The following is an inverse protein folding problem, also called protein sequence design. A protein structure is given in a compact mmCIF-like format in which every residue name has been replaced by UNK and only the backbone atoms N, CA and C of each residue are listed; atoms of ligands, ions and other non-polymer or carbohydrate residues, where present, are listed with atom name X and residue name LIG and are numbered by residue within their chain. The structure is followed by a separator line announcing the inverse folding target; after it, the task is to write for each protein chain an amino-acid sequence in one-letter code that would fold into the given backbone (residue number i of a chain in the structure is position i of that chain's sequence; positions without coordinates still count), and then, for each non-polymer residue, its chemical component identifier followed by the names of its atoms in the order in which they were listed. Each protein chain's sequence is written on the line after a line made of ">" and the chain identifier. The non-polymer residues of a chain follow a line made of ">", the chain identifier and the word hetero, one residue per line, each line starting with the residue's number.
data_IF_097405677768
#
_entry.id   IF_097405677768
#
_cell.length_a   1.000
_cell.length_b   1.000
_cell.length_c   1.000
_cell.angle_alpha   90.00
_cell.angle_beta   90.00
_cell.angle_gamma   90.00
#
_symmetry.space_group_name_H-M   'P 1'
#
loop_
_entity.id
_entity.type
_entity.pdbx_description
1 polymer ?
#
# COMPACT_ATOMS: atom_id res chain seq x y z
N UNK A 1 15.97 47.79 5.58
CA UNK A 1 15.59 47.22 4.33
C UNK A 1 15.75 45.96 4.10
N UNK A 2 17.22 46.08 3.51
CA UNK A 2 18.18 44.84 3.20
C UNK A 2 18.29 43.39 4.05
N UNK A 3 18.16 43.45 5.09
CA UNK A 3 17.68 42.09 6.27
C UNK A 3 16.60 41.60 5.73
N UNK A 4 15.83 42.51 6.17
CA UNK A 4 13.73 42.49 5.90
C UNK A 4 13.65 41.46 4.51
N UNK A 5 14.32 42.05 3.51
CA UNK A 5 14.28 41.72 1.94
C UNK A 5 14.64 40.14 1.80
N UNK A 6 16.09 39.99 2.45
CA UNK A 6 16.97 38.75 2.68
C UNK A 6 15.94 37.69 4.00
N UNK A 7 15.46 37.99 4.25
CA UNK A 7 14.88 37.09 5.66
C UNK A 7 13.60 36.68 4.73
N UNK A 8 12.59 37.51 4.09
CA UNK A 8 11.58 37.16 3.03
C UNK A 8 11.88 36.11 1.96
N UNK A 9 13.13 36.54 1.16
CA UNK A 9 13.58 35.79 0.43
C UNK A 9 14.01 33.84 0.81
N UNK A 10 14.48 34.32 1.60
CA UNK A 10 15.10 33.00 2.50
C UNK A 10 13.86 32.18 2.92
N UNK A 11 12.67 32.70 3.35
CA UNK A 11 11.48 31.60 3.57
C UNK A 11 10.85 30.88 1.86
N UNK A 12 10.87 32.04 1.34
CA UNK A 12 10.45 31.64 -0.14
C UNK A 12 11.02 30.96 -0.92
N UNK A 13 12.58 30.05 -0.54
CA UNK A 13 13.74 29.58 -0.99
C UNK A 13 13.50 28.19 -0.33
N UNK A 14 13.40 28.19 1.19
CA UNK A 14 13.11 27.16 1.77
C UNK A 14 11.82 26.66 1.66
N UNK A 15 10.62 27.31 1.38
CA UNK A 15 9.29 27.03 1.53
C UNK A 15 8.80 25.37 1.17
N UNK A 16 9.49 24.88 0.05
CA UNK A 16 8.93 23.08 -0.04
C UNK A 16 9.78 22.56 0.62
N UNK A 17 11.20 22.55 0.79
CA UNK A 17 11.62 21.78 2.04
C UNK A 17 10.84 21.69 3.39
N UNK A 18 10.73 22.84 3.76
CA UNK A 18 10.09 23.06 5.27
C UNK A 18 8.79 22.28 5.09
N UNK A 19 8.09 22.56 4.29
CA UNK A 19 6.74 21.86 3.62
C UNK A 19 6.59 20.04 3.53
N UNK A 20 8.12 19.47 3.19
CA UNK A 20 8.35 18.33 2.69
C UNK A 20 8.58 17.25 4.07
N UNK A 21 9.46 18.35 4.87
CA UNK A 21 10.22 17.34 6.19
C UNK A 21 8.96 17.63 7.32
N UNK A 22 7.95 18.91 7.34
CA UNK A 22 7.21 19.41 8.47
C UNK A 22 6.00 18.35 8.34
N UNK A 23 5.66 18.04 7.31
CA UNK A 23 4.19 17.59 6.63
C UNK A 23 4.63 15.73 7.33
N UNK A 24 5.91 15.07 7.05
CA UNK A 24 5.92 13.83 7.54
C UNK A 24 5.73 13.83 8.94
N UNK A 25 6.71 15.09 9.84
CA UNK A 25 6.73 14.98 11.11
C UNK A 25 5.31 15.18 11.53
N UNK A 26 4.62 16.02 11.45
CA UNK A 26 3.35 16.55 11.80
C UNK A 26 1.95 15.55 11.83
N UNK A 27 2.25 14.64 10.32
CA UNK A 27 1.88 13.79 10.34
C UNK A 27 1.75 12.38 11.30
N UNK A 28 2.91 12.40 11.57
CA UNK A 28 3.40 10.94 12.59
C UNK A 28 3.35 11.29 14.14
N UNK A 29 3.09 12.62 14.27
CA UNK A 29 3.26 13.16 16.06
C UNK A 29 2.34 12.68 16.83
N UNK A 30 0.99 12.36 16.13
CA UNK A 30 0.54 11.74 17.51
C UNK A 30 0.85 10.00 17.56
N UNK A 31 1.54 9.43 16.69
CA UNK A 31 2.53 7.97 16.52
C UNK A 31 3.54 8.36 17.78
N UNK A 32 4.16 8.70 17.67
CA UNK A 32 5.24 9.15 18.17
C UNK A 32 4.75 9.60 20.02
N UNK A 33 3.85 10.31 19.97
CA UNK A 33 3.43 10.38 21.71
C UNK A 33 2.28 9.20 22.01
N UNK A 34 2.17 8.04 21.49
CA UNK A 34 1.57 7.11 21.63
C UNK A 34 2.97 6.05 21.71
N UNK A 35 3.92 6.17 21.39
CA UNK A 35 5.13 5.35 21.52
C UNK A 35 5.64 6.00 23.06
N UNK A 36 5.74 7.42 23.46
CA UNK A 36 6.17 8.08 24.37
C UNK A 36 5.27 7.31 25.50
N UNK A 37 3.88 7.18 25.48
CA UNK A 37 3.29 6.96 26.68
C UNK A 37 3.65 5.53 26.20
N UNK A 38 3.58 4.42 25.64
CA UNK A 38 4.20 3.34 26.08
C UNK A 38 5.64 3.08 26.69
N UNK A 39 6.39 3.90 26.38
CA UNK A 39 8.08 4.06 27.06
C UNK A 39 7.42 4.39 28.53
N UNK A 40 6.72 5.21 28.83
CA UNK A 40 6.14 5.69 30.07
C UNK A 40 5.70 4.42 31.67
N UNK A 41 5.18 3.39 30.60
CA UNK A 41 5.11 2.09 31.50
C UNK A 41 6.12 1.54 31.45
N UNK A 42 7.07 1.43 30.88
CA UNK A 42 8.66 0.75 31.31
C UNK A 42 9.22 1.81 32.16
N UNK A 43 9.17 1.19 33.63
CA UNK A 43 9.95 2.49 34.80
C UNK A 43 11.83 2.71 34.76
N UNK A 44 12.25 1.61 34.20
CA UNK A 44 13.78 1.88 34.38
C UNK A 44 13.91 3.01 32.96
N UNK A 45 13.58 2.60 31.47
CA UNK A 45 13.61 3.06 30.34
C UNK A 45 13.20 4.36 30.49
N UNK A 46 11.59 4.56 31.70
CA UNK A 46 11.41 6.28 31.68
C UNK A 46 12.66 6.69 32.82
N UNK A 47 13.22 6.34 33.61
CA UNK A 47 14.03 7.24 34.26
C UNK A 47 15.64 7.31 33.29
N UNK A 48 16.02 6.50 33.09
CA UNK A 48 17.07 6.52 31.43
C UNK A 48 16.73 7.94 30.90
N UNK A 49 15.76 8.00 29.91
CA UNK A 49 14.82 8.88 29.14
C UNK A 49 14.96 9.95 30.14
N UNK A 50 14.51 10.18 31.08
CA UNK A 50 14.23 11.34 31.75
C UNK A 50 15.66 11.94 32.07
N UNK A 51 16.77 11.11 33.08
CA UNK A 51 17.59 11.57 33.36
C UNK A 51 18.83 12.39 32.07
N UNK A 52 18.49 11.26 31.08
CA UNK A 52 19.21 12.17 29.70
C UNK A 52 18.48 13.43 29.57
N UNK A 53 16.99 13.65 29.43
CA UNK A 53 16.61 15.26 28.91
C UNK A 53 17.07 16.06 30.10
N UNK A 54 17.12 15.35 31.20
CA UNK A 54 17.36 16.32 32.65
C UNK A 54 18.73 17.53 32.23
N UNK A 55 19.90 16.59 31.75
CA UNK A 55 21.13 16.85 31.53
C UNK A 55 21.01 17.42 30.65
N UNK A 56 20.45 17.18 29.22
CA UNK A 56 20.29 18.16 28.31
C UNK A 56 19.65 19.08 27.86
N UNK A 57 18.29 19.14 28.22
CA UNK A 57 17.37 19.93 27.95
C UNK A 57 16.88 20.49 29.08
N UNK A 58 17.36 20.95 30.18
CA UNK A 58 16.66 21.24 31.57
C UNK A 58 15.19 21.73 31.82
N UNK A 59 14.91 22.38 30.88
CA UNK A 59 13.32 22.97 30.30
C UNK A 59 12.38 22.41 30.18
N UNK A 60 13.04 21.24 29.81
CA UNK A 60 12.24 20.52 29.69
C UNK A 60 10.87 19.27 30.52
N UNK A 61 11.19 19.70 31.87
CA UNK A 61 10.79 19.27 33.27
C UNK A 61 10.50 18.32 32.99
N UNK A 62 9.28 18.17 33.90
CA UNK A 62 7.89 16.61 33.74
C UNK A 62 7.44 16.86 32.55
N UNK A 63 7.34 17.47 31.67
CA UNK A 63 7.08 17.64 29.75
C UNK A 63 7.84 15.87 29.38
N UNK A 64 9.32 16.05 29.88
CA UNK A 64 10.34 14.91 28.98
C UNK A 64 10.39 15.14 27.56
N UNK A 65 9.72 14.39 26.99
CA UNK A 65 10.33 13.66 25.53
C UNK A 65 8.59 15.01 24.75
N UNK A 66 7.71 14.50 25.30
CA UNK A 66 7.04 15.63 24.84
C UNK A 66 7.08 17.02 24.30
N UNK A 67 7.39 17.44 25.55
CA UNK A 67 7.57 19.22 25.63
C UNK A 67 8.35 19.09 24.14
N UNK A 68 9.89 18.09 24.11
CA UNK A 68 10.73 18.36 22.68
C UNK A 68 9.95 18.10 21.57
N UNK A 69 8.58 17.04 21.30
CA UNK A 69 8.05 16.38 20.43
C UNK A 69 7.16 17.30 19.64
N UNK A 70 6.60 18.38 20.43
CA UNK A 70 5.74 19.72 20.57
C UNK A 70 6.62 21.02 19.29
N UNK A 71 7.44 20.77 20.03
CA UNK A 71 8.38 21.90 19.61
C UNK A 71 8.61 22.18 17.60
N UNK A 72 8.84 21.67 17.07
CA UNK A 72 8.46 21.52 15.58
C UNK A 72 7.08 21.68 15.14
N UNK A 73 6.33 21.14 15.70
CA UNK A 73 5.31 21.55 15.40
C UNK A 73 4.25 22.81 15.79
N UNK A 74 4.68 23.74 16.75
CA UNK A 74 5.11 24.61 17.09
C UNK A 74 5.84 26.09 16.46
N UNK A 75 6.54 25.12 15.96
CA UNK A 75 7.63 26.13 14.81
C UNK A 75 7.49 26.43 13.70
N UNK A 76 6.58 25.52 12.99
CA UNK A 76 6.01 25.57 11.33
C UNK A 76 4.52 26.48 12.05
N UNK A 77 4.25 26.73 12.92
CA UNK A 77 3.09 27.75 12.91
C UNK A 77 3.24 28.88 13.12
N UNK A 78 4.43 29.19 13.66
CA UNK A 78 4.74 30.69 14.03
C UNK A 78 5.48 31.61 13.31
N UNK A 79 6.41 30.53 11.95
CA UNK A 79 6.92 31.51 11.09
C UNK A 79 5.63 32.26 10.53
N UNK A 80 4.69 32.03 9.77
CA UNK A 80 4.00 32.90 9.19
C UNK A 80 3.35 34.21 10.15
N UNK A 81 3.61 33.83 11.24
CA UNK A 81 2.99 35.33 12.14
C UNK A 81 3.64 35.98 12.82
N UNK A 82 5.77 35.72 12.58
CA UNK A 82 6.57 36.09 12.85
C UNK A 82 6.69 37.53 11.57
N UNK A 83 6.83 36.72 10.45
CA UNK A 83 6.41 37.02 9.03
C UNK A 83 5.37 38.53 8.96
N UNK A 84 4.51 37.77 9.40
CA UNK A 84 3.27 38.99 9.70
C UNK A 84 3.42 40.18 10.42
N UNK A 85 4.05 40.08 11.58
CA UNK A 85 4.38 40.96 12.49
C UNK A 85 5.84 42.00 11.63
N UNK A 86 6.69 41.50 10.98
CA UNK A 86 7.47 41.99 10.34
C UNK A 86 7.02 43.07 9.51
N UNK A 87 5.75 42.15 8.69
CA UNK A 87 5.11 43.17 7.26
C UNK A 87 4.42 44.26 7.98
N UNK A 88 3.59 44.31 9.18
CA UNK A 88 3.25 44.87 9.94
C UNK A 88 3.61 46.11 10.37
N UNK A 89 5.17 46.20 10.31
CA UNK A 89 5.87 47.35 10.86
C UNK A 89 6.82 47.54 9.60
N UNK A 90 6.72 47.17 8.14
CA UNK A 90 7.46 47.78 7.17
C UNK A 90 6.57 48.76 6.17
N UNK A 91 7.40 49.79 6.28
CA UNK A 91 6.42 50.70 5.48
C UNK A 91 6.13 50.09 3.82
N UNK A 92 4.98 50.46 3.13
CA UNK A 92 4.32 49.97 2.00
C UNK A 92 5.42 50.22 0.84
N UNK A 93 6.27 51.33 1.05
CA UNK A 93 6.75 51.99 0.08
C UNK A 93 8.33 51.22 -0.03
N UNK A 94 8.31 50.34 0.94
CA UNK A 94 10.17 49.20 1.29
C UNK A 94 9.81 48.46 0.11
N UNK A 95 11.25 48.07 -0.71
CA UNK A 95 11.49 46.98 -1.77
C UNK A 95 11.19 46.11 -0.62
N UNK A 96 11.47 45.80 0.23
CA UNK A 96 11.21 44.20 0.91
C UNK A 96 9.84 44.03 1.48
N UNK A 97 8.99 45.04 1.13
CA UNK A 97 7.42 44.70 1.59
C UNK A 97 6.71 43.81 0.60
N UNK A 98 6.96 43.83 -0.80
CA UNK A 98 6.61 42.77 -1.41
C UNK A 98 6.57 41.20 -1.24
N UNK A 99 8.24 41.32 -0.93
CA UNK A 99 8.74 40.21 -1.05
C UNK A 99 8.50 39.68 0.82
N UNK A 100 8.43 40.35 1.32
CA UNK A 100 7.44 39.71 2.86
C UNK A 100 6.07 39.30 2.66
N UNK A 101 5.25 40.10 2.01
CA UNK A 101 3.87 39.85 1.65
C UNK A 101 4.05 38.05 0.82
N UNK A 102 4.97 37.95 0.09
CA UNK A 102 4.72 36.90 -0.68
C UNK A 102 5.21 35.61 0.42
N UNK A 103 6.28 36.07 1.49
CA UNK A 103 6.87 35.07 2.07
C UNK A 103 5.54 34.63 3.29
N UNK A 104 4.69 35.39 3.75
CA UNK A 104 3.50 35.56 4.52
C UNK A 104 2.43 34.31 4.07
N UNK A 105 1.94 34.98 2.76
CA UNK A 105 1.37 33.64 2.21
C UNK A 105 2.02 32.50 1.89
N UNK A 106 3.17 32.01 1.33
CA UNK A 106 3.61 31.26 0.99
C UNK A 106 3.99 30.02 2.64
N UNK A 107 4.26 30.87 3.54
CA UNK A 107 3.89 29.68 4.92
C UNK A 107 2.94 29.73 5.16
N UNK A 108 1.75 30.31 5.01
CA UNK A 108 -0.02 30.37 5.73
C UNK A 108 -0.36 29.14 4.39
N UNK A 109 0.14 28.81 3.87
CA UNK A 109 0.21 27.89 2.22
C UNK A 109 1.04 26.68 2.99
N UNK A 110 1.82 26.66 2.91
CA UNK A 110 2.81 25.27 3.84
C UNK A 110 2.00 24.97 4.91
N UNK A 111 1.55 25.83 6.44
CA UNK A 111 0.88 25.19 7.27
C UNK A 111 -0.23 24.38 6.85
N UNK A 112 -1.03 24.92 5.78
CA UNK A 112 -2.46 24.46 5.47
C UNK A 112 -2.49 23.41 4.39
N UNK A 113 -0.94 23.05 3.82
CA UNK A 113 -1.13 21.72 3.34
C UNK A 113 -0.04 20.73 4.25
N UNK A 114 0.13 21.26 5.12
CA UNK A 114 0.88 20.42 6.13
C UNK A 114 -0.66 19.62 6.90
N UNK A 115 -1.43 20.53 7.31
CA UNK A 115 -2.65 20.16 7.84
C UNK A 115 -3.84 19.22 7.13
N UNK A 116 -3.74 19.62 6.08
CA UNK A 116 -4.07 18.69 4.84
C UNK A 116 -3.59 17.25 4.64
N UNK A 117 -2.30 17.40 4.59
CA UNK A 117 -1.75 16.49 4.30
C UNK A 117 -1.77 15.74 5.86
N UNK A 118 -1.68 15.95 6.65
CA UNK A 118 -2.14 15.19 8.33
C UNK A 118 -3.40 14.75 7.89
N UNK A 119 -4.24 15.33 7.76
CA UNK A 119 -5.67 14.81 8.15
C UNK A 119 -6.22 13.87 6.96
N UNK A 120 -5.13 13.43 5.45
CA UNK A 120 -5.30 12.70 4.54
C UNK A 120 -4.80 11.51 4.85
N UNK A 121 -3.90 11.44 5.91
CA UNK A 121 -3.24 10.17 6.55
C UNK A 121 -4.26 9.83 8.18
N UNK A 122 -4.64 10.57 8.63
CA UNK A 122 -5.65 9.94 9.84
C UNK A 122 -6.76 9.40 9.07
N UNK A 123 -7.37 10.23 8.41
CA UNK A 123 -8.40 9.56 7.21
C UNK A 123 -8.20 8.22 6.53
N UNK A 124 -7.31 8.18 6.08
CA UNK A 124 -6.28 6.78 5.90
C UNK A 124 -6.55 5.60 6.56
N UNK A 125 -5.65 5.93 7.78
CA UNK A 125 -5.27 5.14 8.67
C UNK A 125 -6.53 4.65 9.19
N UNK A 126 -7.95 5.73 9.58
CA UNK A 126 -9.62 4.95 9.83
C UNK A 126 -9.77 4.18 8.99
N UNK A 127 -9.56 4.36 7.39
CA UNK A 127 -10.71 3.49 6.63
C UNK A 127 -9.80 2.45 6.09
N UNK A 128 -8.23 2.27 6.01
CA UNK A 128 -7.52 1.11 5.64
C UNK A 128 -7.88 0.02 5.93
N UNK A 129 -7.67 0.01 7.69
CA UNK A 129 -7.73 -1.26 8.44
C UNK A 129 -8.85 -1.92 8.10
N UNK A 130 -8.97 -3.03 7.02
CA UNK A 130 -9.45 -4.32 6.86
C UNK A 130 -9.67 -4.89 8.36
N UNK A 131 -10.35 -4.51 9.09
CA UNK A 131 -10.72 -5.62 10.15
C UNK A 131 -11.35 -6.72 9.67
N UNK A 132 -10.72 -7.83 10.01
CA UNK A 132 -11.39 -8.97 9.60
C UNK A 132 -12.27 -9.42 11.33
N UNK A 133 -13.50 -8.34 11.25
CA UNK A 133 -14.50 -8.85 12.09
C UNK A 133 -15.11 -10.30 12.24
N UNK A 134 -15.58 -10.96 12.63
CA UNK A 134 -16.55 -11.86 12.67
C UNK A 134 -18.38 -11.54 12.77
N UNK A 135 -18.73 -12.30 11.76
CA UNK A 135 -20.35 -11.80 12.23
C UNK A 135 -20.82 -11.38 12.65
N UNK A 136 -20.52 -11.99 14.25
CA UNK A 136 -20.88 -11.41 15.74
C UNK A 136 -20.17 -10.05 16.09
N UNK A 137 -19.31 -9.72 15.95
CA UNK A 137 -18.78 -8.45 15.96
C UNK A 137 -18.98 -7.76 15.13
N UNK A 138 -19.39 -7.59 13.46
CA UNK A 138 -20.12 -6.88 12.51
C UNK A 138 -21.48 -6.52 13.82
N UNK A 139 -22.28 -7.51 13.80
CA UNK A 139 -23.79 -7.53 14.86
C UNK A 139 -23.41 -6.63 15.72
N UNK A 140 -22.28 -6.70 16.57
CA UNK A 140 -22.51 -5.78 17.74
C UNK A 140 -21.91 -4.66 17.74
N UNK A 141 -21.53 -3.97 16.09
CA UNK A 141 -21.18 -3.03 16.22
C UNK A 141 -22.32 -2.31 15.02
N UNK A 142 -22.96 -2.71 14.80
CA UNK A 142 -24.22 -2.20 14.08
C UNK A 142 -25.14 -1.14 15.45
N UNK A 143 -24.66 0.32 15.42
CA UNK A 143 -24.94 1.42 15.72
C UNK A 143 -26.18 1.65 15.21
N UNK A 144 -26.92 2.38 15.80
CA UNK A 144 -28.21 3.20 15.12
C UNK A 144 -27.47 3.81 13.98
N UNK A 145 -26.90 4.69 14.40
CA UNK A 145 -26.10 5.73 13.77
C UNK A 145 -25.73 5.41 12.31
N UNK A 146 -24.93 4.20 12.22
CA UNK A 146 -24.36 3.64 10.98
C UNK A 146 -25.29 3.23 10.45
N UNK A 147 -26.42 2.41 10.58
CA UNK A 147 -27.52 2.04 10.23
C UNK A 147 -27.95 3.22 9.22
N UNK A 148 -28.33 4.18 10.11
CA UNK A 148 -29.05 5.33 9.66
C UNK A 148 -28.23 6.02 8.46
N UNK A 149 -26.59 6.03 8.75
CA UNK A 149 -26.08 6.78 7.27
C UNK A 149 -26.13 5.57 6.02
N UNK A 150 -26.35 4.69 6.82
CA UNK A 150 -26.47 3.53 5.17
C UNK A 150 -27.77 3.39 4.55
N UNK A 151 -28.83 3.77 4.99
CA UNK A 151 -30.14 3.77 4.73
C UNK A 151 -30.20 4.94 3.99
N UNK A 152 -30.08 6.43 4.41
CA UNK A 152 -29.28 7.59 3.67
C UNK A 152 -28.69 7.55 2.70
N UNK A 153 -28.06 6.55 2.72
CA UNK A 153 -26.87 6.43 1.20
C UNK A 153 -27.60 5.80 0.32
N UNK A 154 -28.52 4.91 0.98
CA UNK A 154 -29.13 4.38 -0.28
C UNK A 154 -30.22 4.52 -0.86
N UNK A 155 -30.88 5.91 0.20
CA UNK A 155 -32.01 7.40 -0.20
C UNK A 155 -31.22 7.38 -1.46
N UNK A 156 -29.88 8.27 -1.35
CA UNK A 156 -29.37 9.08 -2.31
C UNK A 156 -29.21 8.31 -3.63
N UNK A 157 -28.75 7.34 -3.79
CA UNK A 157 -28.22 6.29 -4.88
C UNK A 157 -29.70 6.29 -5.58
N UNK A 158 -30.85 5.89 -4.91
CA UNK A 158 -31.65 5.43 -5.86
C UNK A 158 -32.82 6.96 -6.29
N UNK A 159 -32.18 8.01 -5.59
CA UNK A 159 -32.68 9.36 -6.26
C UNK A 159 -31.91 9.35 -7.29
N UNK A 160 -30.92 9.08 -7.98
CA UNK A 160 -29.84 8.98 -8.61
C UNK A 160 -30.14 7.85 -9.87
N UNK A 161 -30.66 7.00 -9.35
CA UNK A 161 -30.81 5.91 -10.68
C UNK A 161 -32.21 6.22 -11.04
N UNK A 162 -33.22 7.09 -10.14
CA UNK A 162 -34.61 7.48 -10.77
C UNK A 162 -34.44 8.95 -11.73
N UNK A 163 -33.00 9.38 -11.68
CA UNK A 163 -33.11 10.62 -12.34
C UNK A 163 -33.62 12.02 -11.42
N UNK A 164 -34.11 11.94 -10.62
CA UNK A 164 -33.99 12.60 -9.62
C UNK A 164 -33.39 14.14 -9.38
N UNK A 165 -31.79 13.25 -9.18
CA UNK A 165 -30.73 14.25 -8.73
C UNK A 165 -29.44 13.71 -9.39
N UNK A 166 -28.91 14.79 -10.28
CA UNK A 166 -27.47 14.80 -10.54
C UNK A 166 -26.99 13.74 -10.50
N UNK A 167 -26.00 12.93 -10.95
CA UNK A 167 -24.69 11.71 -10.33
C UNK A 167 -23.77 12.51 -10.43
N UNK A 168 -22.88 12.71 -9.68
CA UNK A 168 -21.06 13.31 -9.67
C UNK A 168 -20.78 12.54 -10.73
N UNK A 169 -20.37 13.11 -11.79
CA UNK A 169 -19.06 12.16 -12.89
C UNK A 169 -17.77 12.57 -12.52
N UNK A 170 -16.74 11.82 -12.18
CA UNK A 170 -15.92 11.89 -12.08
C UNK A 170 -14.28 11.56 -12.72
N UNK A 171 -14.76 11.24 -14.07
CA UNK A 171 -14.10 10.81 -15.36
C UNK A 171 -12.81 10.04 -15.27
N UNK A 172 -11.69 11.06 -14.13
CA UNK A 172 -10.61 10.96 -13.89
C UNK A 172 -10.53 9.73 -13.03
N UNK A 173 -11.14 9.76 -12.01
CA UNK A 173 -11.11 8.98 -10.82
C UNK A 173 -11.59 7.39 -11.40
N UNK A 174 -12.85 7.54 -11.75
CA UNK A 174 -13.28 6.36 -12.81
C UNK A 174 -12.35 5.57 -13.50
N UNK A 175 -11.52 5.89 -14.55
CA UNK A 175 -10.26 5.02 -15.10
C UNK A 175 -9.35 5.08 -13.93
N UNK A 176 -9.01 5.30 -13.16
CA UNK A 176 -8.12 4.76 -11.86
C UNK A 176 -8.57 3.97 -10.92
N UNK A 177 -9.84 3.75 -10.36
CA UNK A 177 -10.69 2.87 -9.83
C UNK A 177 -11.17 1.63 -11.17
N UNK A 178 -11.11 1.75 -12.25
CA UNK A 178 -11.17 1.03 -13.02
C UNK A 178 -9.67 0.19 -12.97
N UNK A 179 -8.74 0.93 -13.46
CA UNK A 179 -7.12 0.35 -13.29
C UNK A 179 -7.06 -0.39 -11.82
N UNK A 180 -7.31 0.30 -10.92
CA UNK A 180 -6.75 -0.65 -9.72
C UNK A 180 -7.63 -1.55 -9.53
N UNK A 181 -8.80 -1.68 -10.03
CA UNK A 181 -9.54 -3.31 -10.12
C UNK A 181 -9.12 -3.86 -10.67
N UNK A 182 -8.96 -3.32 -12.27
CA UNK A 182 -8.28 -4.96 -12.79
C UNK A 182 -6.86 -5.67 -12.23
N UNK A 183 -5.75 -4.58 -11.51
CA UNK A 183 -4.39 -4.90 -10.81
C UNK A 183 -4.91 -5.84 -10.11
N UNK A 184 -5.68 -5.43 -9.06
CA UNK A 184 -6.15 -6.30 -8.14
C UNK A 184 -7.04 -7.70 -8.77
N UNK A 185 -7.34 -7.69 -9.42
CA UNK A 185 -7.73 -8.77 -10.01
C UNK A 185 -6.93 -9.91 -10.41
N UNK A 186 -5.86 -9.18 -11.28
CA UNK A 186 -4.92 -10.20 -12.14
C UNK A 186 -4.37 -10.40 -10.72
N UNK A 187 -4.02 -9.58 -10.09
CA UNK A 187 -2.98 -10.63 -8.71
C UNK A 187 -3.84 -11.26 -7.99
N UNK A 188 -4.93 -11.15 -7.52
CA UNK A 188 -5.94 -12.36 -7.24
C UNK A 188 -6.05 -13.57 -7.67
N UNK A 189 -6.68 -13.74 -9.43
CA UNK A 189 -6.71 -14.53 -10.26
C UNK A 189 -5.03 -15.52 -10.38
N UNK A 190 -4.05 -14.52 -10.36
CA UNK A 190 -2.85 -15.30 -10.28
C UNK A 190 -2.81 -15.89 -9.19
N UNK A 191 -2.97 -15.31 -7.91
CA UNK A 191 -2.73 -16.03 -6.81
C UNK A 191 -3.09 -17.26 -6.67
N UNK A 192 -4.43 -17.07 -6.74
CA UNK A 192 -5.60 -18.78 -6.76
C UNK A 192 -5.47 -19.45 -7.89
N UNK A 193 -4.50 -19.10 -9.08
CA UNK A 193 -4.22 -19.98 -10.43
C UNK A 193 -2.94 -20.82 -9.85
N UNK A 194 -1.89 -20.02 -9.18
CA UNK A 194 -0.87 -20.77 -8.24
C UNK A 194 -1.00 -21.78 -7.34
N UNK A 195 -2.35 -21.44 -6.37
CA UNK A 195 -2.37 -22.37 -5.11
C UNK A 195 -3.09 -23.80 -6.35
N UNK A 196 -3.71 -23.58 -6.88
CA UNK A 196 -4.38 -24.89 -7.57
C UNK A 196 -2.79 -25.46 -8.18
N UNK A 197 -1.87 -24.69 -8.67
CA UNK A 197 -1.11 -25.04 -9.62
C UNK A 197 -0.31 -26.24 -8.38
N UNK A 198 -0.34 -25.18 -7.55
CA UNK A 198 0.63 -26.12 -6.25
C UNK A 198 0.26 -27.50 -5.43
N UNK A 199 -1.38 -27.28 -5.67
CA UNK A 199 -2.17 -28.23 -5.01
C UNK A 199 -1.96 -29.72 -6.01
N UNK A 200 -2.23 -29.29 -7.35
CA UNK A 200 -2.16 -30.29 -8.50
C UNK A 200 -0.42 -30.71 -8.47
N UNK A 201 0.33 -30.25 -8.19
CA UNK A 201 1.47 -30.15 -8.25
C UNK A 201 2.24 -31.54 -6.88
N UNK A 202 0.99 -31.10 -5.24
CA UNK A 202 1.35 -32.21 -4.75
C UNK A 202 0.91 -33.38 -4.87
N UNK A 203 -0.39 -33.50 -5.56
CA UNK A 203 -1.24 -34.30 -5.79
C UNK A 203 -0.54 -35.32 -6.75
N UNK A 204 0.15 -34.64 -7.24
CA UNK A 204 1.35 -35.43 -8.31
C UNK A 204 2.11 -36.33 -7.75
N UNK A 205 2.63 -34.93 -7.18
CA UNK A 205 3.87 -35.62 -6.55
C UNK A 205 3.60 -37.27 -5.25
N UNK A 206 2.29 -37.33 -4.74
CA UNK A 206 1.73 -38.65 -4.16
C UNK A 206 1.54 -39.57 -4.90
N UNK A 207 1.71 -39.58 -6.24
CA UNK A 207 1.43 -40.54 -7.07
C UNK A 207 2.75 -41.33 -7.42
N UNK A 208 2.94 -42.70 -7.23
CA UNK A 208 4.48 -43.55 -6.96
C UNK A 208 4.31 -44.36 -8.19
N UNK A 209 4.19 -44.48 -9.83
CA UNK A 209 4.08 -45.14 -10.29
C UNK A 209 5.31 -46.17 -10.19
N UNK A 210 6.74 -45.67 -9.87
CA UNK A 210 8.00 -46.65 -9.75
C UNK A 210 7.51 -47.60 -9.12
N UNK A 211 7.00 -47.21 -7.90
CA UNK A 211 6.80 -47.86 -6.71
C UNK A 211 6.23 -49.16 -6.80
N UNK A 212 5.50 -49.46 -8.42
CA UNK A 212 4.33 -50.71 -8.44
C UNK A 212 4.96 -51.50 -8.82
N UNK A 213 4.99 -52.80 -8.17
CA UNK A 213 5.87 -54.07 -9.47
C UNK A 213 5.31 -53.94 -10.34
N UNK A 214 6.00 -53.88 -11.50
CA UNK A 214 5.43 -54.32 -12.48
C UNK A 214 6.69 -55.71 -12.99
N UNK A 215 5.15 -56.59 -13.33
CA UNK A 215 6.19 -58.04 -13.35
C UNK A 215 6.54 -57.92 -14.92
N UNK A 216 7.57 -56.87 -15.32
CA UNK A 216 8.47 -56.94 -16.62
C UNK A 216 9.72 -56.97 -16.16
N UNK A 217 9.90 -58.09 -16.69
CA UNK A 217 11.82 -58.65 -16.35
C UNK A 217 12.44 -58.23 -17.82
N UNK A 218 13.48 -57.41 -17.16
CA UNK A 218 14.10 -56.94 -18.64
C UNK A 218 14.02 -55.56 -18.73
N UNK A 219 14.54 -55.17 -20.03
CA UNK A 219 14.67 -53.68 -20.55
C UNK A 219 14.78 -52.51 -19.69
N UNK A 220 14.35 -51.32 -20.12
CA UNK A 220 14.77 -49.69 -19.85
C UNK A 220 13.73 -49.30 -18.44
N UNK A 221 13.50 -50.61 -17.87
CA UNK A 221 12.45 -50.19 -16.57
C UNK A 221 13.10 -50.13 -15.28
N UNK A 222 14.68 -49.96 -14.81
CA UNK A 222 15.02 -50.02 -13.86
C UNK A 222 15.45 -48.83 -13.93
N UNK A 223 16.15 -48.41 -15.20
CA UNK A 223 16.44 -47.17 -15.63
C UNK A 223 15.22 -45.66 -15.67
N UNK A 224 14.31 -46.31 -16.12
CA UNK A 224 13.04 -45.56 -16.10
C UNK A 224 12.83 -45.08 -14.52
N UNK A 225 12.57 -45.87 -13.59
CA UNK A 225 11.89 -46.26 -11.98
C UNK A 225 13.34 -45.40 -11.45
N UNK A 226 14.34 -45.64 -11.59
CA UNK A 226 15.53 -44.76 -10.93
C UNK A 226 15.11 -43.47 -11.47
N UNK A 227 15.37 -42.81 -12.76
CA UNK A 227 14.93 -41.68 -12.95
C UNK A 227 13.82 -40.70 -12.20
N UNK A 228 12.73 -41.43 -12.65
CA UNK A 228 11.57 -40.95 -11.84
C UNK A 228 11.23 -40.97 -10.64
N UNK A 229 12.16 -41.98 -9.60
CA UNK A 229 12.67 -41.53 -8.31
C UNK A 229 13.56 -40.57 -8.23
N UNK A 230 14.13 -40.09 -8.70
CA UNK A 230 15.16 -38.93 -8.59
C UNK A 230 14.14 -37.51 -8.94
N UNK A 231 13.93 -37.81 -10.01
CA UNK A 231 13.12 -36.50 -9.56
C UNK A 231 11.91 -36.25 -8.69
N UNK A 232 11.00 -37.32 -8.77
CA UNK A 232 9.97 -37.28 -7.39
C UNK A 232 10.67 -36.98 -6.05
N UNK A 233 11.80 -37.12 -5.94
CA UNK A 233 12.49 -37.00 -4.37
C UNK A 233 13.43 -35.84 -4.38
N UNK A 234 13.66 -35.57 -5.56
CA UNK A 234 14.80 -34.39 -5.53
C UNK A 234 14.11 -33.11 -6.10
N UNK A 235 13.89 -33.00 -7.35
CA UNK A 235 13.87 -32.13 -8.42
C UNK A 235 12.17 -31.43 -8.32
N UNK A 236 11.49 -32.31 -8.13
CA UNK A 236 9.64 -31.53 -8.25
C UNK A 236 9.79 -30.94 -6.74
N UNK A 237 10.46 -31.34 -5.53
CA UNK A 237 9.91 -31.15 -4.27
C UNK A 237 10.73 -29.74 -3.96
N UNK A 238 12.50 -29.65 -4.65
CA UNK A 238 12.91 -28.51 -4.66
C UNK A 238 12.25 -27.34 -5.64
N UNK A 239 11.87 -27.91 -6.41
CA UNK A 239 10.83 -26.94 -7.95
C UNK A 239 9.63 -26.06 -6.78
N UNK A 240 8.83 -26.82 -6.24
CA UNK A 240 7.53 -26.57 -5.24
C UNK A 240 7.93 -25.76 -4.49
N UNK A 241 9.39 -25.97 -3.67
CA UNK A 241 9.74 -25.29 -2.39
C UNK A 241 10.00 -23.56 -2.98
N UNK A 242 10.80 -23.89 -4.39
CA UNK A 242 11.03 -22.03 -4.84
C UNK A 242 9.81 -21.86 -5.22
N UNK A 243 8.78 -22.80 -5.98
CA UNK A 243 7.49 -22.03 -6.59
C UNK A 243 6.69 -21.38 -5.32
N UNK A 244 6.65 -22.20 -4.25
CA UNK A 244 6.03 -21.43 -2.66
C UNK A 244 6.78 -20.16 -2.49
N UNK A 245 8.22 -20.12 -2.36
CA UNK A 245 8.57 -18.98 -1.72
C UNK A 245 9.22 -17.73 -2.26
N UNK A 246 9.41 -18.09 -3.74
CA UNK A 246 9.67 -17.18 -4.61
C UNK A 246 8.56 -16.25 -5.84
N UNK A 247 7.63 -16.99 -5.49
CA UNK A 247 6.01 -17.13 -6.35
C UNK A 247 4.80 -16.70 -5.57
N UNK A 248 4.59 -18.15 -4.67
CA UNK A 248 3.27 -17.98 -4.28
C UNK A 248 3.00 -17.15 -3.36
N UNK A 249 4.26 -17.23 -1.85
CA UNK A 249 4.12 -15.80 -1.07
C UNK A 249 4.00 -14.55 -1.51
N UNK A 250 4.76 -14.11 -2.13
CA UNK A 250 5.13 -13.04 -2.70
C UNK A 250 3.73 -12.66 -3.42
N UNK A 251 2.91 -13.50 -4.16
CA UNK A 251 1.57 -12.96 -4.36
C UNK A 251 0.75 -12.66 -3.22
N UNK A 252 0.87 -13.54 -2.67
CA UNK A 252 -0.01 -13.05 -1.23
C UNK A 252 0.23 -12.35 -0.37
N UNK A 253 1.51 -11.74 -0.49
CA UNK A 253 2.39 -10.61 0.42
C UNK A 253 1.72 -9.17 -0.99
N UNK A 254 1.43 -9.12 -1.81
CA UNK A 254 0.94 -8.18 -3.09
C UNK A 254 -0.71 -8.54 -2.50
N UNK A 255 -1.30 -9.39 -2.49
CA UNK A 255 -2.44 -9.37 -2.56
C UNK A 255 -3.13 -8.79 -0.80
N UNK A 256 -2.38 -9.37 0.00
CA UNK A 256 -2.64 -8.64 1.67
C UNK A 256 -2.37 -6.86 1.37
N UNK A 257 -1.55 -6.44 0.62
CA UNK A 257 -1.05 -4.65 0.44
C UNK A 257 -2.19 -3.78 -0.46
N UNK A 258 -2.98 -4.85 -1.12
CA UNK A 258 -4.03 -4.16 -2.17
C UNK A 258 -5.34 -4.03 -0.96
N UNK A 259 -5.55 -4.94 -0.07
CA UNK A 259 -6.51 -5.04 0.87
C UNK A 259 -6.95 -3.76 1.39
N UNK A 260 -5.59 -2.78 1.54
CA UNK A 260 -6.34 -1.44 2.20
C UNK A 260 -6.85 -0.71 1.46
N UNK A 261 -5.78 -0.37 0.34
CA UNK A 261 -6.78 0.63 -0.75
C UNK A 261 -7.59 0.18 -1.51
N UNK A 262 -8.27 -1.06 -1.33
CA UNK A 262 -9.31 -1.19 -1.98
C UNK A 262 -10.61 -0.87 -1.16
N UNK A 263 -10.27 -1.08 -0.12
CA UNK A 263 -11.17 -0.09 1.40
C UNK A 263 -11.36 1.33 1.22
N UNK A 264 -10.44 1.84 0.94
CA UNK A 264 -10.20 3.13 0.56
C UNK A 264 -11.43 3.35 -0.28
N UNK A 265 -10.81 2.91 -2.00
CA UNK A 265 -11.74 2.92 -2.91
C UNK A 265 -13.30 2.94 -2.66
N UNK A 266 -13.77 2.17 -2.09
CA UNK A 266 -14.69 1.78 -1.49
C UNK A 266 -15.70 2.72 -0.51
N UNK A 267 -14.83 3.47 0.56
CA UNK A 267 -14.91 3.98 1.41
C UNK A 267 -15.19 5.62 0.67
N UNK A 268 -14.07 5.70 -0.68
CA UNK A 268 -14.55 7.17 -0.84
C UNK A 268 -15.73 7.09 -1.55
N UNK A 269 -16.59 5.79 -2.45
CA UNK A 269 -17.31 5.63 -2.93
C UNK A 269 -18.57 6.02 -2.24
N UNK A 270 -18.72 5.24 -1.01
CA UNK A 270 -19.41 6.01 0.40
C UNK A 270 -19.81 7.25 0.38
N UNK A 271 -18.50 7.44 0.51
CA UNK A 271 -18.25 8.99 1.16
C UNK A 271 -18.57 9.95 0.16
N UNK A 272 -19.02 9.89 -1.10
CA UNK A 272 -18.90 10.49 -2.33
C UNK A 272 -20.60 10.71 -2.08
N UNK A 273 -21.55 9.59 -1.89
CA UNK A 273 -22.77 10.30 -1.43
C UNK A 273 -23.21 10.84 0.08
N UNK A 274 -22.60 11.29 0.88
CA UNK A 274 -22.60 11.33 1.67
C UNK A 274 -22.17 13.25 1.58
N UNK A 275 -21.73 13.49 0.70
CA UNK A 275 -20.91 14.70 0.34
C UNK A 275 -21.97 15.31 -0.68
N UNK A 276 -22.42 14.64 -1.79
CA UNK A 276 -23.34 15.09 -2.60
C UNK A 276 -24.74 15.93 -2.21
N UNK A 277 -24.87 15.23 -0.62
CA UNK A 277 -26.57 15.21 -0.05
C UNK A 277 -26.12 16.60 0.74
N UNK A 278 -25.00 16.99 0.99
CA UNK A 278 -24.39 18.23 1.91
C UNK A 278 -24.06 19.26 0.60
N UNK A 279 -23.98 19.07 -0.60
CA UNK A 279 -23.65 19.77 -1.61
C UNK A 279 -24.81 20.30 -2.25
N UNK A 280 -26.12 19.53 -2.34
CA UNK A 280 -27.36 19.68 -2.20
C UNK A 280 -28.12 20.57 -1.84
N UNK A 281 -28.14 20.24 0.18
CA UNK A 281 -28.54 21.14 0.76
C UNK A 281 -27.59 22.31 1.25
N UNK A 282 -26.87 22.63 0.76
CA UNK A 282 -25.83 23.70 0.57
C UNK A 282 -26.13 24.98 -0.51
N UNK A 283 -27.01 23.78 -1.96
CA UNK A 283 -27.31 25.05 -2.93
C UNK A 283 -28.61 24.77 -2.48
N UNK A 284 -29.90 24.09 -1.67
CA UNK A 284 -31.19 24.85 -1.12
C UNK A 284 -31.09 25.71 -0.22
N UNK A 285 -30.02 25.76 0.82
CA UNK A 285 -30.39 26.54 2.37
C UNK A 285 -29.30 27.33 2.54
N UNK A 286 -28.24 27.19 1.85
CA UNK A 286 -27.17 28.27 2.14
C UNK A 286 -25.95 27.63 3.16
N UNK A 287 -26.60 26.94 4.34
CA UNK A 287 -25.97 26.77 5.25
C UNK A 287 -25.34 24.97 5.63
N UNK A 288 -24.96 25.13 5.91
CA UNK A 288 -24.19 23.47 6.44
C UNK A 288 -23.70 23.49 8.13
N UNK A 289 -24.39 21.99 8.86
CA UNK A 289 -23.62 22.54 10.40
C UNK A 289 -22.49 21.79 10.23
N UNK A 290 -21.91 21.58 11.25
CA UNK A 290 -20.13 20.93 11.88
C UNK A 290 -20.16 19.76 11.23
N UNK A 291 -21.38 18.78 11.37
CA UNK A 291 -21.02 17.25 11.64
C UNK A 291 -20.92 17.39 10.05
N UNK A 292 -21.93 18.34 8.44
CA UNK A 292 -22.02 18.21 7.41
C UNK A 292 -21.01 18.60 6.99
N UNK A 293 -20.38 19.58 7.22
CA UNK A 293 -19.03 20.12 6.81
C UNK A 293 -17.63 19.07 7.30
N UNK A 294 -17.76 18.39 8.01
CA UNK A 294 -16.86 17.25 8.75
C UNK A 294 -16.72 15.83 7.45
N UNK A 295 -18.01 15.77 7.19
CA UNK A 295 -18.37 14.94 5.87
C UNK A 295 -17.86 15.17 4.61
N UNK A 296 -18.69 16.32 4.18
CA UNK A 296 -17.54 16.66 3.26
C UNK A 296 -15.94 17.31 3.41
N UNK A 297 -14.86 17.38 4.44
CA UNK A 297 -14.21 17.22 4.53
C UNK A 297 -13.42 16.04 4.77
N UNK A 298 -14.38 15.05 5.03
CA UNK A 298 -13.68 13.62 5.06
C UNK A 298 -13.87 12.73 3.61
N UNK A 299 -14.88 13.01 3.13
CA UNK A 299 -14.99 12.70 1.17
C UNK A 299 -13.68 13.38 0.42
N UNK A 300 -13.32 14.66 0.31
CA UNK A 300 -12.23 15.74 -0.20
C UNK A 300 -10.83 14.78 -0.06
N UNK A 301 -10.79 14.76 2.02
CA UNK A 301 -9.45 13.89 1.94
C UNK A 301 -9.23 12.61 1.54
N UNK A 302 -10.26 11.93 1.43
CA UNK A 302 -10.45 10.29 0.89
C UNK A 302 -9.91 10.35 -0.85
N UNK A 303 -11.29 11.53 -1.60
CA UNK A 303 -10.76 11.40 -2.93
C UNK A 303 -9.35 12.39 -3.12
N UNK A 304 -8.89 12.85 -2.40
CA UNK A 304 -7.64 13.53 -2.99
C UNK A 304 -6.08 12.42 -2.53
N UNK A 305 -6.48 11.64 -1.65
CA UNK A 305 -5.27 10.52 -1.08
C UNK A 305 -5.41 9.62 -2.40
N UNK A 306 -6.50 9.23 -2.55
CA UNK A 306 -6.58 8.23 -3.85
C UNK A 306 -6.08 8.72 -4.95
N UNK A 307 -6.63 10.22 -5.65
CA UNK A 307 -6.27 10.39 -7.15
C UNK A 307 -4.45 11.01 -7.12
N UNK A 308 -3.85 11.13 -6.12
CA UNK A 308 -2.62 11.51 -5.70
C UNK A 308 -1.80 9.54 -5.57
N UNK A 309 -2.29 8.62 -4.73
CA UNK A 309 -1.25 7.73 -4.46
C UNK A 309 -1.77 6.52 -5.23
N UNK A 310 -3.27 6.17 -6.23
CA UNK A 310 -3.43 5.15 -6.31
C UNK A 310 -2.79 4.80 -7.77
N UNK A 311 -2.04 6.28 -8.44
CA UNK A 311 -1.86 5.93 -10.09
C UNK A 311 -0.16 5.09 -9.88
N UNK A 312 1.02 5.41 -8.87
CA UNK A 312 1.50 5.13 -8.21
C UNK A 312 1.51 3.39 -6.97
N UNK A 313 0.77 3.33 -6.86
CA UNK A 313 0.78 1.75 -6.04
C UNK A 313 0.25 0.67 -7.59
N UNK A 314 -0.46 1.46 -8.57
CA UNK A 314 -0.98 0.58 -9.60
C UNK A 314 0.64 0.31 -10.34
N UNK A 315 1.01 1.26 -10.84
CA UNK A 315 2.63 1.26 -11.53
C UNK A 315 3.23 0.34 -10.77
N UNK A 316 3.53 0.30 -9.28
CA UNK A 316 4.25 -0.83 -8.64
C UNK A 316 3.87 -2.17 -8.43
N UNK A 317 2.53 -2.01 -7.81
CA UNK A 317 1.61 -3.42 -8.00
C UNK A 317 1.81 -4.20 -9.50
N UNK A 318 1.54 -3.61 -10.48
CA UNK A 318 2.16 -4.08 -12.22
C UNK A 318 3.55 -4.69 -12.35
N UNK A 319 4.49 -3.86 -11.90
CA UNK A 319 6.20 -4.33 -11.70
C UNK A 319 6.12 -5.47 -10.89
N UNK A 320 5.17 -5.61 -10.23
CA UNK A 320 5.81 -6.58 -8.84
C UNK A 320 5.24 -7.42 -9.39
N UNK A 321 4.08 -8.28 -10.29
CA UNK A 321 3.38 -8.99 -10.75
C UNK A 321 3.98 -9.40 -11.87
N UNK A 322 4.50 -8.61 -12.61
CA UNK A 322 5.48 -8.44 -13.86
C UNK A 322 6.93 -9.08 -13.73
N UNK A 323 7.03 -9.13 -12.65
CA UNK A 323 8.70 -9.92 -11.68
C UNK A 323 8.06 -10.82 -11.27
N UNK A 324 7.29 -11.48 -10.62
CA UNK A 324 6.47 -12.42 -9.89
C UNK A 324 6.61 -13.55 -10.76
N UNK A 325 5.73 -13.26 -12.33
CA UNK A 325 5.35 -13.85 -13.44
C UNK A 325 7.01 -14.22 -14.16
N UNK A 326 7.76 -13.14 -14.34
CA UNK A 326 8.97 -13.63 -14.52
C UNK A 326 10.13 -14.57 -13.71
N UNK A 327 9.64 -15.03 -12.56
CA UNK A 327 10.06 -15.50 -11.79
C UNK A 327 9.25 -16.81 -11.82
N UNK A 328 8.47 -17.14 -11.99
CA UNK A 328 7.33 -18.31 -12.14
C UNK A 328 8.00 -19.25 -13.75
N UNK A 329 8.27 -18.01 -14.61
CA UNK A 329 8.94 -18.59 -16.05
C UNK A 329 10.15 -19.13 -16.10
N UNK A 330 10.89 -18.72 -14.91
CA UNK A 330 12.50 -18.71 -15.07
C UNK A 330 12.12 -20.34 -13.82
N UNK A 331 11.41 -20.41 -13.24
CA UNK A 331 11.12 -21.72 -12.30
C UNK A 331 11.37 -22.71 -13.37
N UNK A 332 9.82 -22.98 -14.14
CA UNK A 332 9.76 -23.91 -15.29
C UNK A 332 10.74 -23.67 -16.30
N UNK A 333 11.70 -23.26 -16.81
CA UNK A 333 12.45 -23.46 -17.54
C UNK A 333 13.39 -24.21 -16.67
N UNK A 334 13.84 -23.66 -15.56
CA UNK A 334 14.96 -24.52 -14.72
C UNK A 334 14.46 -25.81 -14.43
N UNK A 335 13.25 -25.91 -14.20
CA UNK A 335 13.08 -27.41 -13.65
C UNK A 335 13.01 -28.46 -15.10
N UNK A 336 12.56 -27.88 -16.16
CA UNK A 336 12.30 -28.23 -17.48
C UNK A 336 14.01 -28.51 -17.83
N UNK A 337 15.22 -28.00 -18.08
CA UNK A 337 16.58 -28.13 -17.69
C UNK A 337 17.18 -29.24 -16.96
N UNK A 338 16.59 -28.90 -15.91
CA UNK A 338 16.79 -30.59 -14.40
C UNK A 338 16.61 -31.51 -15.28
N UNK A 339 15.13 -31.56 -15.96
CA UNK A 339 14.65 -32.61 -16.13
C UNK A 339 15.04 -33.39 -17.37
N UNK A 340 15.42 -32.59 -18.25
CA UNK A 340 16.61 -32.79 -19.33
C UNK A 340 17.31 -33.67 -19.29
N UNK A 341 18.41 -33.10 -18.39
CA UNK A 341 19.75 -33.35 -17.75
C UNK A 341 19.56 -34.63 -17.38
N UNK A 342 18.85 -34.89 -16.59
CA UNK A 342 18.61 -36.16 -15.73
C UNK A 342 18.30 -37.20 -16.30
N UNK A 343 17.45 -36.84 -17.62
CA UNK A 343 16.93 -37.91 -18.53
C UNK A 343 17.94 -38.40 -19.37
N UNK A 344 18.84 -37.32 -20.37
CA UNK A 344 19.68 -37.66 -20.94
C UNK A 344 21.23 -38.33 -20.26
N UNK A 345 21.26 -38.23 -19.25
CA UNK A 345 21.77 -39.09 -17.98
C UNK A 345 21.33 -40.66 -17.98
N UNK A 346 20.24 -40.66 -17.64
CA UNK A 346 19.66 -42.20 -18.01
C UNK A 346 19.41 -42.73 -19.07
N UNK A 347 19.28 -41.79 -20.19
CA UNK A 347 19.35 -42.29 -21.77
C UNK A 347 20.95 -43.58 -21.93
N UNK A 348 21.71 -42.28 -21.64
CA UNK A 348 23.22 -42.75 -21.94
C UNK A 348 23.67 -44.17 -20.83
N UNK A 349 22.86 -44.63 -19.85
CA UNK A 349 23.45 -45.93 -18.88
C UNK A 349 22.71 -46.90 -19.75
N UNK A 350 21.51 -46.33 -20.38
CA UNK A 350 20.65 -48.03 -21.31
C UNK A 350 21.32 -48.17 -22.20
N UNK A 351 22.27 -47.17 -23.03
CA UNK A 351 22.86 -48.01 -23.94
C UNK A 351 24.82 -48.54 -23.52
N UNK A 352 24.72 -49.84 -22.78
CA UNK A 352 25.61 -50.94 -23.85
C UNK A 352 24.50 -52.41 -23.83
N UNK A 353 24.33 -52.21 -25.46
CA UNK A 353 24.44 -53.91 -26.40
C UNK A 353 24.11 -53.41 -27.44
N UNK A 354 24.32 -53.73 -28.85
CA UNK A 354 24.06 -54.03 -30.07
C UNK A 354 23.62 -52.94 -30.75
N UNK A 355 23.87 -51.67 -31.00
CA UNK A 355 23.72 -50.91 -31.81
C UNK A 355 24.92 -50.37 -33.12
N UNK A 356 25.44 -51.53 -33.62
CA UNK A 356 26.34 -51.41 -34.53
C UNK A 356 25.93 -51.33 -36.02
N UNK A 357 24.69 -51.62 -35.87
CA UNK A 357 23.75 -52.15 -37.08
C UNK A 357 22.65 -51.35 -37.32
N UNK A 358 22.08 -50.21 -36.76
CA UNK A 358 20.81 -49.12 -37.08
C UNK A 358 21.33 -47.77 -37.30
N UNK A 359 22.63 -47.48 -37.11
CA UNK A 359 23.22 -46.22 -37.52
C UNK A 359 23.72 -46.30 -38.41
N UNK A 360 23.30 -47.29 -39.58
CA UNK A 360 23.73 -46.96 -41.02
C UNK A 360 22.40 -46.31 -41.94
N UNK A 361 21.12 -46.79 -41.35
CA UNK A 361 20.01 -46.40 -42.09
C UNK A 361 19.24 -45.41 -41.85
N UNK A 362 19.95 -43.99 -40.43
CA UNK A 362 19.52 -43.25 -40.72
C UNK A 362 20.14 -42.06 -41.39
N UNK A 363 21.58 -42.51 -42.33
CA UNK A 363 22.02 -41.62 -42.88
C UNK A 363 22.04 -41.72 -44.07
N UNK A 364 21.11 -42.02 -44.77
CA UNK A 364 20.79 -41.92 -45.87
C UNK A 364 19.60 -42.38 -46.39
N UNK A 365 18.50 -41.14 -46.18
CA UNK A 365 17.36 -41.00 -46.47
C UNK A 365 17.08 -39.30 -46.25
#
# INVERSE_FOLDING_TARGET
>A
EEQVYLIGNLFLEFQEELERVYRVYCASYDQALLLVETYRKEPELQREIQSVIEAVVPQAGPSGLSFLLVIPLQRITKYPLLLQKILENTVPDASAYPVLQRAVSALQDVNTNINEYKRRKEVASKYARVEQLTLRERLARLNTHTLSKKTTRLSQLLKQEAGLVPRTEDKEFDDLEERFHWVSLCVTEMKNNVAVYLDNLEAFLRFRPQECDLDITGGPVPEYCSLMRELQLQAFPRFKQRLEGLVWQPLCTLAKALAGPQNLVRKRLDKLLDFERVEEKLLEVGSVTYEEQEARHTYQALNSLLVAELPQLNRLAVRWLGQILCTFVGLQRDLAQQVLQRAEGSLAQVRPLGLGHLCRVARAS
#
